data_IF_857843812051
#
_entry.id   IF_857843812051
#
_cell.length_a   1.000
_cell.length_b   1.000
_cell.length_c   1.000
_cell.angle_alpha   90.00
_cell.angle_beta   90.00
_cell.angle_gamma   90.00
#
_symmetry.space_group_name_H-M   'P 1'
#
loop_
_entity.id
_entity.type
_entity.pdbx_description
1 polymer ?
#
# COMPACT_ATOMS: atom_id res chain seq x y z
N UNK A 1 -29.14 4.31 -4.70
CA UNK A 1 -28.35 4.33 -5.93
C UNK A 1 -27.25 5.40 -5.74
N UNK A 2 -26.25 4.33 -5.25
CA UNK A 2 -24.37 4.62 -4.03
C UNK A 2 -23.65 5.42 -5.65
N UNK A 3 -24.09 6.41 -5.86
CA UNK A 3 -23.33 7.38 -6.70
C UNK A 3 -22.00 8.07 -5.22
N UNK A 4 -20.73 7.88 -5.57
CA UNK A 4 -19.92 8.45 -4.87
C UNK A 4 -19.01 7.81 -3.92
N UNK A 5 -18.83 6.33 -4.21
CA UNK A 5 -17.74 5.47 -3.72
C UNK A 5 -16.30 5.88 -3.70
N UNK A 6 -15.97 7.62 -3.64
CA UNK A 6 -14.73 8.08 -3.98
C UNK A 6 -14.36 8.42 -5.47
N UNK A 7 -14.36 9.34 -5.43
CA UNK A 7 -14.30 9.82 -7.11
C UNK A 7 -12.79 9.33 -7.60
N UNK A 8 -12.93 8.56 -8.77
CA UNK A 8 -11.89 7.84 -9.13
C UNK A 8 -10.44 8.25 -9.23
N UNK A 9 -10.60 9.61 -9.55
CA UNK A 9 -9.14 9.81 -9.50
C UNK A 9 -8.81 10.22 -8.44
N UNK A 10 -9.70 10.79 -7.13
CA UNK A 10 -9.67 10.60 -5.72
C UNK A 10 -9.15 9.37 -5.26
N UNK A 11 -9.38 8.18 -5.37
CA UNK A 11 -9.10 6.50 -5.08
C UNK A 11 -7.92 6.61 -5.67
N UNK A 12 -7.29 6.60 -6.87
CA UNK A 12 -5.96 6.40 -7.29
C UNK A 12 -4.79 7.20 -6.90
N UNK A 13 -5.18 8.53 -6.25
CA UNK A 13 -4.19 9.28 -5.50
C UNK A 13 -4.31 9.18 -3.90
N UNK A 14 -5.17 8.46 -3.49
CA UNK A 14 -5.24 7.93 -1.92
C UNK A 14 -4.33 6.69 -2.17
N UNK A 15 -4.76 5.53 -3.07
CA UNK A 15 -3.83 4.34 -3.40
C UNK A 15 -2.58 4.80 -3.37
N UNK A 16 -2.07 5.60 -4.45
CA UNK A 16 -0.78 6.05 -4.95
C UNK A 16 0.10 6.88 -3.01
N UNK A 17 -0.90 7.60 -2.50
CA UNK A 17 -0.11 7.88 -1.22
C UNK A 17 0.20 7.12 -0.03
N UNK A 18 -0.65 6.02 -0.31
CA UNK A 18 -0.80 4.93 0.43
C UNK A 18 0.33 3.45 -0.25
N UNK A 19 0.87 3.58 -1.41
CA UNK A 19 1.71 2.79 -1.92
C UNK A 19 3.07 3.98 -1.01
N UNK A 20 2.95 5.10 -1.37
CA UNK A 20 4.40 5.72 -1.33
C UNK A 20 4.81 5.36 0.22
N UNK A 21 3.79 5.53 1.13
CA UNK A 21 3.85 5.52 2.82
C UNK A 21 4.24 3.89 2.96
N UNK A 22 3.69 3.29 2.09
CA UNK A 22 4.27 1.71 2.30
C UNK A 22 5.61 1.48 1.77
N UNK A 23 6.20 1.73 0.66
CA UNK A 23 7.44 1.75 0.32
C UNK A 23 8.61 2.56 1.75
N UNK A 24 8.15 3.89 2.15
CA UNK A 24 8.88 4.20 2.87
C UNK A 24 9.14 3.79 4.28
N UNK A 25 7.81 2.81 4.96
CA UNK A 25 8.35 2.10 6.05
C UNK A 25 9.01 1.37 5.97
N UNK A 26 8.90 0.58 4.35
CA UNK A 26 9.74 -0.65 4.32
C UNK A 26 11.23 -0.27 4.05
N UNK A 27 12.01 1.12 3.78
CA UNK A 27 13.16 1.69 3.60
C UNK A 27 13.25 1.58 5.27
N UNK A 28 12.56 2.30 5.96
CA UNK A 28 13.45 2.71 7.50
C UNK A 28 13.09 1.12 7.94
N UNK A 29 12.75 0.67 7.65
CA UNK A 29 12.51 -1.30 8.11
C UNK A 29 12.07 -1.26 9.42
N UNK A 30 10.95 -0.64 9.14
CA UNK A 30 9.82 -0.69 10.20
C UNK A 30 9.48 -2.24 10.27
N UNK A 31 9.39 -2.44 12.16
CA UNK A 31 8.74 -3.83 12.30
C UNK A 31 7.21 -4.41 12.08
N UNK A 32 6.80 -4.41 11.03
CA UNK A 32 5.42 -4.42 10.71
C UNK A 32 4.95 -5.95 11.73
N UNK A 33 5.86 -6.98 11.92
CA UNK A 33 5.35 -8.17 13.13
C UNK A 33 4.98 -7.33 14.43
N UNK A 34 5.34 -6.42 14.82
CA UNK A 34 4.99 -5.64 15.99
C UNK A 34 3.74 -5.36 16.17
N UNK A 35 3.15 -4.89 15.18
CA UNK A 35 1.74 -3.95 14.88
C UNK A 35 0.57 -4.85 15.41
N UNK A 36 -0.58 -4.79 16.33
CA UNK A 36 -1.42 -5.32 16.95
C UNK A 36 -2.17 -5.82 15.89
N UNK A 37 -2.31 -5.28 14.44
CA UNK A 37 -3.13 -6.11 13.67
C UNK A 37 -2.38 -7.42 13.21
N UNK A 38 -1.16 -7.25 13.03
CA UNK A 38 -0.08 -8.04 12.51
C UNK A 38 0.22 -9.48 13.43
N UNK A 39 -0.34 -8.87 14.54
CA UNK A 39 0.23 -9.89 15.91
C UNK A 39 -0.73 -11.02 15.87
N UNK A 40 -2.39 -10.63 15.22
CA UNK A 40 -3.11 -11.66 15.50
C UNK A 40 -2.94 -12.31 14.20
N UNK A 41 -2.55 -12.26 13.10
CA UNK A 41 -2.00 -13.43 12.53
C UNK A 41 -0.92 -14.49 12.13
N UNK A 42 -1.39 -15.82 11.30
CA UNK A 42 -0.34 -16.76 11.87
C UNK A 42 0.61 -16.49 11.03
N UNK A 43 1.48 -16.70 11.71
CA UNK A 43 2.81 -16.62 11.21
C UNK A 43 3.41 -16.61 9.83
N UNK A 44 3.20 -17.96 8.81
CA UNK A 44 3.29 -18.29 7.82
C UNK A 44 2.06 -16.59 7.02
N UNK A 45 1.50 -16.61 7.50
CA UNK A 45 0.46 -15.66 7.15
C UNK A 45 1.03 -14.40 6.98
N UNK A 46 1.85 -13.95 7.85
CA UNK A 46 2.35 -12.53 8.37
C UNK A 46 3.59 -12.40 7.27
N UNK A 47 3.97 -13.42 7.33
CA UNK A 47 5.71 -13.11 6.21
C UNK A 47 5.32 -13.02 4.62
N UNK A 48 4.03 -13.79 4.29
CA UNK A 48 3.31 -13.63 3.02
C UNK A 48 2.68 -12.54 2.88
N UNK A 49 1.97 -11.85 3.62
CA UNK A 49 1.02 -10.48 3.30
C UNK A 49 1.93 -9.79 3.27
N UNK A 50 3.00 -9.41 4.00
CA UNK A 50 4.08 -8.23 4.61
C UNK A 50 4.53 -8.48 3.10
N UNK A 51 5.70 -9.13 2.72
CA UNK A 51 6.02 -9.33 0.80
C UNK A 51 5.32 -8.93 -0.06
N UNK A 52 3.60 -9.42 -0.15
CA UNK A 52 2.99 -9.15 -1.08
C UNK A 52 2.42 -7.72 -1.07
N UNK A 53 1.98 -7.22 -0.32
CA UNK A 53 1.85 -5.45 -0.01
C UNK A 53 2.94 -5.11 0.03
N UNK A 54 4.16 -5.19 0.08
CA UNK A 54 4.88 -4.22 -0.41
C UNK A 54 5.29 -4.44 -2.20
N UNK A 55 5.53 -5.76 -2.93
CA UNK A 55 5.44 -5.68 -4.54
C UNK A 55 4.31 -5.19 -5.02
N UNK A 56 3.35 -5.52 -4.15
CA UNK A 56 1.92 -4.78 -4.83
C UNK A 56 1.90 -2.75 -4.86
N UNK A 57 2.47 -2.60 -3.43
CA UNK A 57 2.77 -0.92 -3.78
C UNK A 57 3.92 -0.97 -4.69
N UNK A 58 4.97 -1.43 -4.53
CA UNK A 58 6.23 -1.27 -5.54
C UNK A 58 5.27 -0.71 -7.17
N UNK A 59 4.67 -1.86 -7.42
CA UNK A 59 3.81 -2.19 -8.59
C UNK A 59 3.04 -1.10 -8.70
N UNK A 60 2.12 -0.54 -8.06
CA UNK A 60 1.14 0.46 -8.13
C UNK A 60 2.19 1.92 -7.95
N UNK A 61 3.38 1.69 -7.46
CA UNK A 61 3.70 3.39 -7.63
C UNK A 61 4.81 3.39 -9.00
N UNK A 62 5.03 2.42 -9.51
CA UNK A 62 5.58 2.71 -11.02
C UNK A 62 4.46 2.61 -12.29
N UNK A 63 3.36 1.97 -12.00
CA UNK A 63 2.91 2.12 -12.72
C UNK A 63 1.53 3.11 -13.04
N UNK A 64 1.40 4.01 -11.71
CA UNK A 64 0.62 5.11 -11.73
C UNK A 64 1.40 6.13 -11.24
N UNK A 65 2.26 6.32 -10.16
CA UNK A 65 3.11 7.48 -10.36
C UNK A 65 3.72 8.34 -11.49
N UNK A 66 4.61 7.76 -12.62
CA UNK A 66 4.22 8.53 -13.65
C UNK A 66 3.15 9.40 -14.26
N UNK A 67 2.21 8.76 -14.44
CA UNK A 67 1.50 9.79 -14.95
C UNK A 67 0.50 10.61 -14.44
N UNK A 68 0.15 10.86 -12.55
CA UNK A 68 0.65 11.67 -12.02
C UNK A 68 1.44 12.43 -11.55
N UNK A 69 2.39 12.39 -12.09
CA UNK A 69 3.38 13.28 -11.82
C UNK A 69 3.76 14.24 -13.30
N UNK A 70 3.64 13.29 -14.63
CA UNK A 70 3.73 14.36 -15.52
C UNK A 70 2.71 14.36 -16.08
N UNK A 71 1.02 14.47 -15.81
CA UNK A 71 0.38 15.18 -15.75
C UNK A 71 0.13 16.48 -15.46
#
# INVERSE_FOLDING_TARGET
MNESLINEQTFIFTCLCLSVFRIYLEVIRFDFAKLPLTKALPTPVQANFHKFGFYMAIGYFVLFAPEYLMA
#
